data_IF_263400762143
#
_entry.id   IF_263400762143
#
_cell.length_a   1.000
_cell.length_b   1.000
_cell.length_c   1.000
_cell.angle_alpha   90.00
_cell.angle_beta   90.00
_cell.angle_gamma   90.00
#
_symmetry.space_group_name_H-M   'P 1'
#
loop_
_entity.id
_entity.type
_entity.pdbx_description
1 polymer ?
#
# COMPACT_ATOMS: atom_id res chain seq x y z
N UNK A 1 -4.80 28.25 -0.87
CA UNK A 1 -6.31 28.73 -1.33
C UNK A 1 -7.30 27.52 -1.76
N UNK A 2 -7.95 26.88 -0.45
CA UNK A 2 -8.86 25.65 -1.54
C UNK A 2 -9.75 26.45 -1.96
N UNK A 3 -10.42 25.44 -3.14
CA UNK A 3 -11.05 26.01 -4.27
C UNK A 3 -12.63 26.05 -3.61
N UNK A 4 -13.39 26.84 -3.41
CA UNK A 4 -14.45 26.41 -3.10
C UNK A 4 -15.64 25.53 -3.63
N UNK A 5 -15.49 25.05 -4.43
CA UNK A 5 -16.41 24.21 -5.18
C UNK A 5 -15.99 22.89 -4.34
N UNK A 6 -14.96 22.40 -3.95
CA UNK A 6 -14.43 21.58 -2.82
C UNK A 6 -15.35 21.42 -1.86
N UNK A 7 -15.88 22.39 -1.18
CA UNK A 7 -16.15 22.55 0.22
C UNK A 7 -17.82 22.40 0.26
N UNK A 8 -18.58 22.43 -1.10
CA UNK A 8 -19.80 22.30 -0.96
C UNK A 8 -20.51 21.24 -1.10
N UNK A 9 -19.75 20.23 -2.24
CA UNK A 9 -19.69 18.87 -2.44
C UNK A 9 -19.43 17.69 -1.55
N UNK A 10 -18.57 17.87 -0.49
CA UNK A 10 -18.06 17.59 0.68
C UNK A 10 -19.30 17.45 1.65
N UNK A 11 -19.93 18.93 2.07
CA UNK A 11 -21.21 18.87 3.08
C UNK A 11 -22.25 18.18 2.90
N UNK A 12 -22.51 18.57 1.22
CA UNK A 12 -23.83 17.48 0.63
C UNK A 12 -23.49 16.29 0.42
N UNK A 13 -22.73 16.12 0.06
CA UNK A 13 -22.14 14.21 0.15
C UNK A 13 -22.31 14.05 1.65
N UNK A 14 -21.65 14.09 2.73
CA UNK A 14 -22.15 13.63 4.27
C UNK A 14 -23.31 13.73 4.87
N UNK A 15 -24.42 14.56 4.46
CA UNK A 15 -25.86 14.14 4.42
C UNK A 15 -26.07 13.15 4.21
N UNK A 16 -25.50 12.45 2.64
CA UNK A 16 -26.15 11.15 2.29
C UNK A 16 -25.13 10.10 2.74
N UNK A 17 -24.01 10.34 3.24
CA UNK A 17 -23.47 9.28 3.24
C UNK A 17 -23.05 8.65 5.17
N UNK A 18 -23.01 7.45 4.94
CA UNK A 18 -23.62 6.73 5.90
C UNK A 18 -22.39 5.77 6.32
N UNK A 19 -21.36 5.71 7.67
CA UNK A 19 -20.58 4.86 7.74
C UNK A 19 -20.60 3.54 8.12
N UNK A 20 -21.74 3.37 8.55
CA UNK A 20 -22.51 1.49 8.76
C UNK A 20 -22.81 0.83 6.94
N UNK A 21 -22.83 1.92 6.00
CA UNK A 21 -23.48 1.28 4.85
C UNK A 21 -22.25 0.90 4.11
N UNK A 22 -22.32 -0.31 3.29
CA UNK A 22 -21.68 -0.70 1.97
C UNK A 22 -21.97 0.24 0.97
N UNK A 23 -20.92 0.87 0.23
CA UNK A 23 -21.52 1.43 -1.25
C UNK A 23 -20.42 0.61 -2.19
N UNK A 24 -21.43 1.04 -3.38
CA UNK A 24 -20.91 0.15 -4.46
C UNK A 24 -20.53 0.86 -5.51
N UNK A 25 -18.40 0.60 -5.65
CA UNK A 25 -18.01 0.81 -6.33
C UNK A 25 -18.48 0.99 -7.88
N UNK A 26 -18.06 2.40 -8.31
CA UNK A 26 -18.82 2.03 -9.75
C UNK A 26 -17.95 2.04 -11.11
N UNK A 27 -17.39 2.60 -10.85
CA UNK A 27 -15.68 2.72 -11.82
C UNK A 27 -14.36 2.58 -11.16
N UNK A 28 -13.16 2.01 -12.38
CA UNK A 28 -11.77 1.57 -11.60
C UNK A 28 -11.80 0.14 -12.15
N UNK A 29 -11.12 -0.15 -11.18
CA UNK A 29 -10.61 -1.94 -11.34
C UNK A 29 -11.20 -2.43 -10.13
N UNK A 30 -11.57 -1.39 -8.94
CA UNK A 30 -12.70 -2.48 -8.04
C UNK A 30 -14.28 -2.13 -8.43
N UNK A 31 -14.35 -2.04 -9.83
CA UNK A 31 -15.86 -1.79 -10.12
C UNK A 31 -16.92 -3.18 -9.53
N UNK A 32 -17.64 -2.86 -9.29
CA UNK A 32 -18.58 -4.00 -8.67
C UNK A 32 -18.53 -4.56 -7.53
N UNK A 33 -17.35 -3.88 -6.40
CA UNK A 33 -17.03 -4.37 -5.13
C UNK A 33 -18.16 -3.52 -4.15
N UNK A 34 -18.58 -3.42 -3.38
CA UNK A 34 -18.98 -2.91 -1.88
C UNK A 34 -18.23 -2.99 -0.89
N UNK A 35 -18.08 -1.63 -0.65
CA UNK A 35 -16.93 -1.03 0.49
C UNK A 35 -17.97 0.11 1.63
N UNK A 36 -17.12 -0.47 2.75
CA UNK A 36 -17.14 0.67 3.54
C UNK A 36 -16.21 1.31 3.81
N UNK A 37 -16.07 2.85 3.77
CA UNK A 37 -15.38 3.85 4.02
C UNK A 37 -15.51 4.55 5.95
N UNK A 38 -14.00 4.78 5.73
CA UNK A 38 -14.12 5.82 7.02
C UNK A 38 -14.77 7.00 6.92
N UNK A 39 -14.71 7.68 8.43
CA UNK A 39 -15.57 8.96 8.42
C UNK A 39 -15.08 10.01 7.46
N UNK A 40 -14.07 9.83 6.65
CA UNK A 40 -13.09 11.11 5.64
C UNK A 40 -13.19 10.30 4.41
N UNK A 41 -14.01 9.88 3.95
CA UNK A 41 -14.22 9.30 2.70
C UNK A 41 -14.49 10.62 1.80
N UNK A 42 -14.51 10.77 0.68
CA UNK A 42 -14.52 11.44 -0.39
C UNK A 42 -15.71 10.84 -1.87
N UNK A 43 -16.24 11.68 -2.30
CA UNK A 43 -17.29 11.36 -3.81
C UNK A 43 -16.22 10.48 -4.56
N UNK A 44 -15.27 10.97 -4.76
CA UNK A 44 -14.02 10.52 -5.51
C UNK A 44 -13.94 9.17 -5.45
N UNK A 45 -13.75 8.82 -4.31
CA UNK A 45 -13.42 7.64 -3.57
C UNK A 45 -14.45 6.30 -3.36
N UNK A 46 -15.82 7.07 -3.45
CA UNK A 46 -16.81 6.09 -3.77
C UNK A 46 -17.67 6.05 -5.14
N UNK A 47 -16.85 6.71 -5.87
CA UNK A 47 -16.68 5.98 -7.21
C UNK A 47 -15.85 5.40 -7.86
N UNK A 48 -14.57 5.15 -7.11
CA UNK A 48 -13.92 4.15 -7.45
C UNK A 48 -12.44 4.85 -8.21
N UNK A 49 -12.40 6.18 -7.79
CA UNK A 49 -11.22 6.92 -8.22
C UNK A 49 -9.92 7.02 -7.13
N UNK A 50 -9.32 6.17 -6.75
CA UNK A 50 -8.21 6.94 -5.79
C UNK A 50 -7.12 5.94 -6.79
N UNK A 51 -6.19 6.38 -6.06
CA UNK A 51 -4.52 5.59 -6.89
C UNK A 51 -4.58 4.94 -8.80
N UNK A 52 -5.51 5.69 -9.37
CA UNK A 52 -5.38 5.54 -10.18
C UNK A 52 -4.07 5.28 -11.13
N UNK A 53 -2.78 5.93 -10.80
CA UNK A 53 -1.67 5.61 -11.58
C UNK A 53 -0.69 4.23 -11.10
N UNK A 54 -0.91 4.35 -9.81
CA UNK A 54 -0.67 2.93 -9.19
C UNK A 54 -1.62 2.07 -9.61
N UNK A 55 -3.05 1.56 -9.48
CA UNK A 55 -3.50 0.82 -9.80
C UNK A 55 -3.34 0.46 -11.52
N UNK A 56 -2.99 1.46 -12.52
CA UNK A 56 -2.74 1.15 -13.90
C UNK A 56 -1.31 0.26 -14.35
N UNK A 57 -0.75 0.89 -12.84
CA UNK A 57 0.87 0.16 -13.61
C UNK A 57 0.85 -1.49 -12.75
N UNK A 58 0.07 -1.47 -12.04
CA UNK A 58 -0.18 -3.09 -11.61
C UNK A 58 -0.96 -3.82 -12.31
N UNK A 59 -2.10 -3.35 -12.76
CA UNK A 59 -2.48 -4.04 -13.97
C UNK A 59 -1.95 -4.37 -15.36
N UNK A 60 -1.08 -3.46 -15.69
CA UNK A 60 -0.23 -3.52 -16.94
C UNK A 60 0.63 -4.06 -16.70
N UNK A 61 1.43 -4.46 -15.56
CA UNK A 61 2.37 -5.60 -14.95
C UNK A 61 1.68 -6.74 -14.91
N UNK A 62 0.38 -7.31 -14.59
CA UNK A 62 -0.47 -8.29 -14.13
C UNK A 62 -1.03 -8.69 -15.76
N UNK A 63 -1.22 -7.53 -16.82
CA UNK A 63 -1.86 -7.89 -18.00
C UNK A 63 -0.39 -8.68 -19.28
N UNK A 64 1.02 -7.98 -19.11
CA UNK A 64 2.18 -8.50 -19.47
C UNK A 64 2.48 -9.78 -18.46
N UNK A 65 1.71 -10.32 -17.68
CA UNK A 65 1.77 -11.82 -17.09
C UNK A 65 3.16 -11.73 -15.91
N UNK A 66 3.05 -10.66 -15.54
CA UNK A 66 4.30 -10.88 -14.37
C UNK A 66 3.98 -11.60 -12.82
N UNK A 67 2.65 -11.56 -12.69
CA UNK A 67 1.75 -11.76 -11.78
C UNK A 67 1.20 -13.49 -11.97
N UNK A 68 1.28 -13.76 -13.19
CA UNK A 68 0.64 -15.12 -13.82
C UNK A 68 1.48 -16.40 -13.24
N UNK A 69 1.67 -16.53 -11.62
CA UNK A 69 1.94 -17.87 -11.35
C UNK A 69 0.33 -18.36 -10.20
N UNK A 70 0.38 -19.48 -10.15
CA UNK A 70 -1.00 -20.13 -9.47
C UNK A 70 -0.78 -20.11 -8.22
N UNK A 71 0.44 -20.11 -7.39
CA UNK A 71 1.05 -19.96 -6.09
C UNK A 71 1.73 -18.48 -5.84
N UNK A 72 1.12 -17.49 -6.17
CA UNK A 72 1.74 -16.47 -6.38
C UNK A 72 1.40 -15.47 -4.64
N UNK A 73 1.88 -14.58 -4.37
CA UNK A 73 1.65 -14.32 -2.83
C UNK A 73 1.86 -12.70 -3.11
N UNK A 74 0.87 -12.08 -2.65
CA UNK A 74 1.31 -10.31 -2.53
C UNK A 74 1.47 -9.68 -0.97
N UNK A 75 1.69 -8.91 -1.49
CA UNK A 75 1.67 -8.23 0.21
C UNK A 75 1.24 -6.96 0.79
N UNK A 76 0.11 -6.60 0.97
CA UNK A 76 0.20 -5.19 1.49
C UNK A 76 -0.17 -4.91 2.64
N UNK A 77 0.98 -3.67 2.94
CA UNK A 77 1.31 -3.93 4.30
C UNK A 77 1.47 -2.16 4.02
N UNK A 78 0.38 -2.08 5.65
CA UNK A 78 -0.40 -0.56 5.77
C UNK A 78 -1.81 -1.01 4.94
N UNK A 79 -2.27 -2.03 5.12
CA UNK A 79 -3.60 -2.43 4.19
C UNK A 79 -4.67 -1.26 4.44
N UNK A 80 -5.29 -0.87 5.69
CA UNK A 80 -5.74 0.46 6.09
C UNK A 80 -7.48 -0.33 5.46
N UNK A 81 -8.11 -0.03 5.37
CA UNK A 81 -9.47 -0.47 5.13
C UNK A 81 -9.40 -1.57 3.92
N UNK A 82 -8.38 -2.09 3.66
CA UNK A 82 -8.25 -3.18 2.27
C UNK A 82 -8.49 -2.77 1.07
N UNK A 83 -8.07 -1.46 0.38
CA UNK A 83 -8.47 -1.09 -0.68
C UNK A 83 -7.43 -1.93 -1.96
N UNK A 84 -5.96 -2.30 -1.37
CA UNK A 84 -5.07 -2.80 -2.13
C UNK A 84 -5.43 -4.61 -1.72
N UNK A 85 -5.89 -4.80 -0.92
CA UNK A 85 -5.99 -6.14 -0.19
C UNK A 85 -6.97 -6.76 -1.25
N UNK A 86 -8.29 -5.80 -1.46
CA UNK A 86 -9.39 -6.23 -2.97
C UNK A 86 -8.60 -6.13 -3.92
N UNK A 87 -7.31 -5.52 -4.29
CA UNK A 87 -7.23 -5.64 -5.78
C UNK A 87 -6.21 -6.84 -6.04
N UNK A 88 -5.17 -7.12 -4.96
CA UNK A 88 -4.53 -7.76 -5.06
C UNK A 88 -5.13 -9.14 -5.07
N UNK A 89 -6.22 -9.35 -4.58
CA UNK A 89 -7.23 -10.67 -4.55
C UNK A 89 -7.81 -11.05 -6.09
N UNK A 90 -8.23 -10.11 -6.30
CA UNK A 90 -8.86 -10.21 -7.71
C UNK A 90 -7.52 -10.24 -9.02
N UNK A 91 -6.45 -9.99 -8.77
CA UNK A 91 -5.32 -10.32 -9.59
C UNK A 91 -4.84 -11.55 -9.85
N UNK A 92 -4.47 -12.05 -8.40
CA UNK A 92 -3.97 -13.27 -7.98
C UNK A 92 -5.26 -14.44 -8.51
N UNK A 93 -6.26 -14.49 -8.12
CA UNK A 93 -7.51 -15.01 -8.32
C UNK A 93 -7.48 -16.31 -7.03
N UNK A 94 -7.73 -17.38 -6.56
CA UNK A 94 -8.44 -18.22 -5.45
C UNK A 94 -6.85 -19.12 -5.34
N UNK A 95 -6.40 -19.23 -5.73
CA UNK A 95 -5.28 -20.04 -5.92
C UNK A 95 -3.99 -19.05 -5.00
N UNK A 96 -3.98 -17.82 -5.58
CA UNK A 96 -2.85 -17.14 -4.72
C UNK A 96 -3.33 -16.68 -3.42
N UNK A 97 -2.15 -15.91 -2.46
CA UNK A 97 -2.30 -15.32 -1.21
C UNK A 97 -2.06 -14.25 -1.25
N UNK A 98 -3.18 -13.57 -0.43
CA UNK A 98 -2.59 -11.78 -0.30
C UNK A 98 -2.69 -11.88 1.82
N UNK A 99 -1.42 -11.46 1.84
CA UNK A 99 -0.83 -10.94 3.55
C UNK A 99 -1.05 -9.64 3.79
N UNK A 100 -2.18 -9.39 4.20
CA UNK A 100 -2.56 -8.07 4.61
C UNK A 100 -2.48 -7.34 6.07
N UNK A 101 -1.04 -6.41 6.02
CA UNK A 101 -0.61 -5.94 7.53
C UNK A 101 -1.44 -4.66 7.98
N UNK A 102 -2.57 -5.11 9.27
CA UNK A 102 -3.24 -3.50 9.18
C UNK A 102 -2.99 -3.45 10.94
N UNK A 103 -1.91 -2.67 11.58
CA UNK A 103 -1.96 -2.90 13.47
C UNK A 103 -3.39 -2.10 13.82
N UNK A 104 -3.45 -1.02 13.45
CA UNK A 104 -4.91 -0.30 13.77
C UNK A 104 -6.52 -0.81 13.55
N UNK A 105 -6.92 -1.08 14.83
CA UNK A 105 -8.08 -2.17 15.30
C UNK A 105 -9.23 -1.31 14.46
N UNK A 106 -9.70 -0.34 14.49
CA UNK A 106 -10.38 0.45 13.28
C UNK A 106 -10.52 -0.08 11.99
N UNK A 107 -9.23 0.48 11.32
CA UNK A 107 -9.33 0.27 9.93
C UNK A 107 -9.20 -1.24 9.09
N UNK A 108 -8.50 -1.88 10.73
CA UNK A 108 -8.76 -3.35 10.31
C UNK A 108 -10.05 -4.33 10.18
N UNK A 109 -10.52 -3.72 11.23
CA UNK A 109 -12.35 -3.81 11.55
C UNK A 109 -13.41 -3.82 9.70
N UNK A 110 -12.91 -2.70 9.33
CA UNK A 110 -13.61 -2.24 8.45
C UNK A 110 -12.85 -2.99 6.88
N UNK A 111 -11.41 -3.08 6.92
CA UNK A 111 -11.08 -4.10 5.81
C UNK A 111 -11.62 -5.65 6.48
N UNK A 112 -11.75 -6.34 7.64
CA UNK A 112 -12.17 -7.51 7.44
C UNK A 112 -13.77 -7.37 6.73
N UNK A 113 -14.40 -6.50 7.52
CA UNK A 113 -15.80 -6.10 6.61
C UNK A 113 -16.04 -5.87 5.37
N UNK A 114 -15.20 -5.07 4.24
CA UNK A 114 -15.09 -5.28 3.27
C UNK A 114 -14.53 -6.57 2.50
N UNK A 115 -13.72 -7.85 3.18
CA UNK A 115 -13.42 -8.58 2.67
C UNK A 115 -14.52 -9.76 2.57
N UNK A 116 -15.00 -9.87 3.72
CA UNK A 116 -16.19 -10.56 4.01
C UNK A 116 -17.32 -10.37 3.03
N UNK A 117 -18.09 -8.76 3.01
CA UNK A 117 -18.82 -9.07 1.82
C UNK A 117 -18.44 -8.88 1.00
N UNK A 118 -17.52 -8.89 0.17
CA UNK A 118 -17.05 -9.07 -1.18
C UNK A 118 -17.21 -10.49 -1.28
N UNK A 119 -16.95 -11.18 -0.17
CA UNK A 119 -16.76 -12.73 -0.38
C UNK A 119 -15.33 -13.68 -0.45
N UNK A 120 -14.30 -12.29 -0.43
CA UNK A 120 -12.95 -13.16 -0.46
C UNK A 120 -12.04 -13.91 0.23
N UNK A 121 -12.01 -14.71 -0.08
CA UNK A 121 -11.36 -15.86 0.86
C UNK A 121 -9.74 -16.24 1.18
N UNK A 122 -9.20 -15.39 -0.05
CA UNK A 122 -7.75 -15.46 0.11
C UNK A 122 -6.77 -14.36 0.86
N UNK A 123 -7.39 -13.39 1.01
CA UNK A 123 -6.63 -12.42 1.91
C UNK A 123 -6.63 -12.59 3.36
N UNK A 124 -5.11 -12.82 4.03
CA UNK A 124 -5.36 -13.34 5.01
C UNK A 124 -4.48 -11.86 6.14
N UNK A 125 -5.42 -11.46 7.12
CA UNK A 125 -5.73 -10.15 7.72
C UNK A 125 -4.43 -10.33 8.90
N UNK A 126 -3.57 -9.57 9.04
CA UNK A 126 -2.56 -10.14 10.15
C UNK A 126 -3.15 -8.59 10.82
N UNK A 127 -2.73 -8.83 12.40
CA UNK A 127 -2.60 -7.68 13.09
C UNK A 127 -1.66 -7.05 13.65
N UNK A 128 -0.69 -7.29 12.87
CA UNK A 128 0.76 -6.75 12.54
C UNK A 128 1.09 -5.36 12.41
N UNK A 129 2.31 -4.92 12.80
CA UNK A 129 3.04 -3.61 12.05
C UNK A 129 4.10 -4.41 11.43
N UNK A 130 4.21 -4.04 9.87
CA UNK A 130 5.76 -4.04 9.84
C UNK A 130 6.94 -3.37 9.81
N UNK A 131 8.07 -3.67 10.57
CA UNK A 131 9.26 -2.74 11.23
C UNK A 131 10.67 -3.44 10.96
N UNK A 132 11.49 -2.71 11.68
CA UNK A 132 12.40 -3.37 11.76
C UNK A 132 13.09 -4.36 12.59
N UNK A 133 12.09 -5.07 13.55
CA UNK A 133 12.66 -6.09 14.41
C UNK A 133 11.07 -6.86 14.75
N UNK A 134 10.91 -7.97 14.89
CA UNK A 134 9.87 -8.94 15.30
C UNK A 134 9.70 -8.13 17.48
N UNK A 135 8.87 -8.31 18.07
CA UNK A 135 7.94 -7.66 19.08
C UNK A 135 6.74 -6.54 19.20
N UNK A 136 7.32 -5.28 19.70
CA UNK A 136 6.23 -4.91 19.99
C UNK A 136 7.19 -3.39 19.91
N UNK A 137 6.39 -2.83 19.68
CA UNK A 137 5.93 -0.98 19.04
C UNK A 137 4.88 -0.12 20.09
N UNK A 138 5.29 0.92 20.22
CA UNK A 138 4.47 1.78 19.83
C UNK A 138 3.82 2.13 18.86
N UNK A 139 2.10 2.62 18.12
CA UNK A 139 1.60 2.61 17.89
C UNK A 139 0.72 4.13 17.42
N UNK A 140 1.08 4.97 17.09
CA UNK A 140 0.64 6.45 17.56
C UNK A 140 -0.79 6.96 16.16
N UNK A 141 -2.13 6.69 16.52
CA UNK A 141 -3.06 7.22 15.94
C UNK A 141 -3.76 8.39 16.46
N UNK A 142 -3.91 9.53 15.48
CA UNK A 142 -4.10 10.76 15.86
C UNK A 142 -5.92 10.64 15.37
N UNK A 143 -6.68 11.50 16.57
CA UNK A 143 -7.93 10.49 16.76
C UNK A 143 -9.21 11.24 15.41
N UNK A 144 -8.59 12.37 15.30
CA UNK A 144 -9.26 12.91 14.07
C UNK A 144 -8.42 12.39 12.43
N UNK A 145 -7.52 11.89 12.28
CA UNK A 145 -7.34 11.69 11.07
C UNK A 145 -6.34 10.22 11.36
N UNK A 146 -7.41 9.60 11.22
CA UNK A 146 -7.07 7.42 10.93
C UNK A 146 -6.38 6.92 10.12
N UNK A 147 -6.43 7.45 9.01
CA UNK A 147 -5.33 7.78 8.37
C UNK A 147 -3.83 7.77 8.07
N UNK A 148 -3.53 8.56 9.04
CA UNK A 148 -2.57 9.37 9.69
C UNK A 148 -1.53 8.38 11.19
N UNK A 149 -1.98 6.99 11.11
CA UNK A 149 -1.30 6.15 12.22
C UNK A 149 -0.11 5.81 11.92
N UNK A 150 0.74 5.91 12.80
CA UNK A 150 2.34 5.41 12.34
C UNK A 150 3.05 4.74 13.85
N UNK A 151 3.65 4.30 13.50
CA UNK A 151 5.09 3.87 14.12
C UNK A 151 5.91 5.15 14.80
N UNK A 152 5.63 6.18 13.43
CA UNK A 152 6.61 7.63 14.11
C UNK A 152 5.54 8.35 14.62
N UNK A 153 6.15 9.04 15.15
CA UNK A 153 5.14 10.04 16.67
C UNK A 153 4.89 11.22 15.55
N UNK A 154 5.89 11.56 15.02
CA UNK A 154 6.33 13.23 14.05
C UNK A 154 5.63 13.01 12.90
N UNK A 155 5.12 11.88 12.57
CA UNK A 155 4.17 11.81 11.64
C UNK A 155 2.22 11.50 11.83
N UNK A 156 2.16 11.17 12.82
CA UNK A 156 1.05 10.81 13.57
C UNK A 156 0.46 12.34 14.53
N UNK A 157 1.87 13.33 14.54
CA UNK A 157 1.53 14.37 15.11
C UNK A 157 0.91 15.45 14.27
N UNK A 158 -0.52 16.00 14.85
CA UNK A 158 -1.28 17.08 13.72
C UNK A 158 -1.08 18.39 14.86
N UNK A 159 -1.29 19.82 14.47
CA UNK A 159 -1.37 20.80 15.33
C UNK A 159 -3.01 20.59 15.24
N UNK A 160 -3.39 20.67 16.64
CA UNK A 160 -4.90 20.94 17.29
C UNK A 160 -5.22 19.42 17.39
N UNK A 161 -4.48 18.09 17.43
CA UNK A 161 -5.12 17.13 16.94
C UNK A 161 -4.53 16.10 18.30
N UNK A 162 -5.72 15.66 19.18
CA UNK A 162 -5.36 14.60 20.36
C UNK A 162 -4.43 12.99 19.50
N UNK A 163 -3.62 12.73 20.09
CA UNK A 163 -2.79 11.48 19.79
C UNK A 163 -3.01 10.43 21.13
N UNK A 164 -3.58 9.56 20.51
CA UNK A 164 -4.19 8.10 20.84
C UNK A 164 -2.29 7.57 20.66
N UNK A 165 -1.65 6.42 22.07
CA UNK A 165 -0.56 5.65 21.46
C UNK A 165 -1.44 4.34 22.55
N UNK A 166 -0.95 3.35 21.26
CA UNK A 166 -1.07 1.60 21.48
C UNK A 166 -0.24 1.12 21.43
N UNK A 167 0.07 -0.31 22.24
CA UNK A 167 0.85 -0.87 21.81
C UNK A 167 0.60 -1.90 20.45
N UNK A 168 1.51 -2.37 19.65
CA UNK A 168 1.08 -3.23 18.63
C UNK A 168 2.14 -4.52 18.39
N UNK A 169 1.74 -5.29 17.57
CA UNK A 169 2.69 -6.77 17.34
C UNK A 169 3.54 -6.09 16.10
N UNK A 170 5.48 -6.51 15.74
CA UNK A 170 5.72 -6.03 15.10
C UNK A 170 6.46 -7.79 14.84
N UNK A 171 7.17 -7.16 13.20
CA UNK A 171 8.02 -8.46 12.26
C UNK A 171 8.45 -7.84 11.56
N UNK A 172 9.51 -8.17 10.57
CA UNK A 172 9.94 -8.00 9.59
C UNK A 172 9.18 -8.71 8.49
N UNK A 173 9.11 -7.66 7.04
CA UNK A 173 8.82 -8.82 6.17
C UNK A 173 9.71 -10.33 5.72
N UNK A 174 11.02 -10.12 6.11
CA UNK A 174 11.65 -11.77 6.44
C UNK A 174 11.37 -12.65 7.14
N UNK A 175 11.32 -12.32 8.28
CA UNK A 175 10.40 -12.81 9.73
C UNK A 175 9.36 -13.36 9.02
N UNK A 176 8.33 -12.96 8.38
CA UNK A 176 7.09 -13.17 8.63
C UNK A 176 7.01 -14.02 7.33
N UNK A 177 7.99 -13.25 6.21
CA UNK A 177 7.86 -14.62 5.07
C UNK A 177 8.42 -16.25 5.24
N UNK A 178 9.64 -15.70 6.14
CA UNK A 178 10.03 -17.39 6.01
C UNK A 178 9.04 -18.25 7.05
N UNK A 179 8.11 -17.75 7.65
CA UNK A 179 7.25 -18.33 8.88
C UNK A 179 5.77 -18.93 8.29
N UNK A 180 5.78 -18.32 7.10
CA UNK A 180 4.10 -18.25 6.37
C UNK A 180 4.27 -18.94 4.88
N UNK A 181 5.76 -19.20 4.40
CA UNK A 181 5.81 -19.60 3.41
C UNK A 181 5.62 -20.78 3.32
N UNK A 182 4.58 -21.45 1.91
CA UNK A 182 4.22 -22.71 1.38
C UNK A 182 5.38 -22.87 0.34
N UNK A 183 6.17 -24.37 0.60
CA UNK A 183 6.42 -24.62 -0.73
C UNK A 183 6.22 -24.77 -2.26
N UNK A 184 6.51 -23.85 -3.32
CA UNK A 184 5.91 -23.64 -4.55
C UNK A 184 5.83 -22.46 -4.19
N UNK A 185 5.18 -21.41 -3.68
CA UNK A 185 4.81 -20.19 -3.20
C UNK A 185 6.16 -19.46 -3.68
N UNK A 186 5.51 -17.77 -4.29
CA UNK A 186 6.39 -16.72 -4.74
C UNK A 186 6.06 -15.40 -4.29
N UNK A 187 6.86 -14.74 -3.77
CA UNK A 187 6.38 -13.60 -3.12
C UNK A 187 6.69 -12.44 -4.94
N UNK A 188 5.16 -11.81 -5.45
CA UNK A 188 5.34 -11.50 -6.94
C UNK A 188 4.99 -9.92 -6.66
N UNK A 189 4.58 -9.14 -5.23
CA UNK A 189 4.29 -7.77 -5.46
C UNK A 189 4.44 -7.91 -4.16
N UNK A 190 5.05 -6.30 -3.26
CA UNK A 190 5.19 -5.91 -1.97
C UNK A 190 4.38 -4.50 -1.92
N UNK A 191 3.52 -4.24 -1.55
CA UNK A 191 3.14 -3.04 -1.30
C UNK A 191 3.17 -2.39 -0.03
N UNK A 192 4.11 -1.31 -0.07
CA UNK A 192 4.03 -0.56 1.53
C UNK A 192 3.87 0.66 1.61
N UNK A 193 3.11 1.21 2.35
CA UNK A 193 2.25 2.31 2.56
C UNK A 193 1.94 2.73 4.36
N UNK A 194 2.99 3.18 5.01
CA UNK A 194 3.00 3.04 6.48
C UNK A 194 3.59 4.30 7.43
N UNK A 195 3.07 5.67 6.17
CA UNK A 195 2.79 6.59 7.06
C UNK A 195 4.69 7.19 7.30
N UNK A 196 5.11 7.20 6.65
CA UNK A 196 6.65 7.90 7.01
C UNK A 196 7.50 6.78 7.83
N UNK A 197 7.69 5.55 7.94
CA UNK A 197 7.83 4.31 8.57
C UNK A 197 8.75 3.16 7.93
N UNK A 198 8.78 3.36 6.17
CA UNK A 198 9.35 2.51 5.21
C UNK A 198 11.08 2.42 5.47
N UNK A 199 11.28 3.52 5.85
CA UNK A 199 12.70 3.84 5.82
C UNK A 199 13.43 2.65 6.86
N UNK A 200 12.76 2.52 7.99
CA UNK A 200 13.10 1.52 8.87
C UNK A 200 12.37 0.24 8.46
N UNK A 201 11.61 0.29 7.80
CA UNK A 201 11.16 -1.34 6.83
C UNK A 201 12.06 -2.01 5.81
N UNK A 202 12.66 -1.38 4.98
CA UNK A 202 13.11 -1.77 3.99
C UNK A 202 14.76 -1.99 3.97
N UNK A 203 15.25 -2.28 4.80
CA UNK A 203 16.77 -2.55 5.09
C UNK A 203 16.58 -3.68 5.53
N UNK A 204 15.35 -4.40 6.43
CA UNK A 204 15.05 -5.73 6.61
C UNK A 204 13.58 -6.13 5.81
N UNK A 205 13.76 -6.30 4.70
CA UNK A 205 13.10 -7.18 3.27
C UNK A 205 14.34 -7.55 2.56
N UNK A 206 15.18 -7.88 2.76
CA UNK A 206 16.39 -8.75 2.03
C UNK A 206 16.39 -9.38 1.54
N UNK A 207 16.29 -10.67 2.80
CA UNK A 207 15.95 -11.76 2.51
C UNK A 207 14.79 -12.40 0.60
N UNK A 208 13.90 -11.37 1.01
CA UNK A 208 12.21 -11.57 0.10
C UNK A 208 13.10 -10.60 -1.10
N UNK A 209 14.09 -9.44 -1.20
CA UNK A 209 14.12 -8.68 -2.17
C UNK A 209 15.02 -9.61 -3.21
N UNK A 210 15.83 -10.48 -2.38
CA UNK A 210 17.21 -11.52 -3.27
C UNK A 210 16.53 -12.62 -3.79
N UNK A 211 15.84 -13.34 -2.84
CA UNK A 211 15.63 -14.50 -3.03
C UNK A 211 14.19 -14.85 -3.99
N UNK A 212 13.43 -13.65 -3.75
CA UNK A 212 12.09 -13.37 -4.58
C UNK A 212 11.75 -12.59 -5.59
N UNK A 213 12.85 -12.05 -5.44
CA UNK A 213 12.81 -10.58 -7.02
C UNK A 213 11.36 -10.01 -7.29
N UNK A 214 10.46 -9.63 -6.05
CA UNK A 214 9.10 -9.05 -6.17
C UNK A 214 9.01 -7.40 -6.46
N UNK A 215 8.13 -7.34 -7.09
CA UNK A 215 8.25 -5.60 -7.60
C UNK A 215 8.01 -5.45 -5.88
N UNK A 216 8.33 -3.70 -5.74
CA UNK A 216 7.49 -3.40 -4.56
C UNK A 216 7.18 -1.98 -5.31
N UNK A 217 5.86 -1.68 -4.20
CA UNK A 217 5.53 -0.47 -4.18
C UNK A 217 4.93 0.41 -3.20
N UNK A 218 6.03 1.22 -3.26
CA UNK A 218 6.26 2.14 -2.17
C UNK A 218 6.11 3.77 -2.09
N UNK A 219 4.98 3.74 -1.08
CA UNK A 219 5.21 5.50 -0.88
C UNK A 219 5.43 6.16 0.14
N UNK A 220 6.57 7.31 -0.46
CA UNK A 220 7.45 8.07 0.44
C UNK A 220 6.64 9.22 0.46
N UNK A 221 7.24 9.23 2.34
CA UNK A 221 6.03 10.15 3.46
C UNK A 221 7.36 11.14 3.18
N UNK A 222 9.04 10.79 3.18
CA UNK A 222 9.61 11.50 3.79
C UNK A 222 11.21 11.21 3.22
N UNK A 223 11.89 11.87 3.87
CA UNK A 223 13.48 11.92 3.22
C UNK A 223 14.12 10.93 2.87
N UNK A 224 14.12 10.52 4.45
CA UNK A 224 14.81 9.10 4.45
C UNK A 224 14.17 8.00 4.03
N UNK A 225 12.76 7.86 3.50
CA UNK A 225 12.25 7.01 3.03
C UNK A 225 12.52 6.90 1.36
N UNK A 226 12.89 7.84 1.10
CA UNK A 226 13.65 8.24 -0.83
C UNK A 226 14.99 7.77 -0.13
N UNK A 227 15.66 7.96 0.39
CA UNK A 227 16.73 7.55 0.60
C UNK A 227 16.79 6.18 0.82
N UNK A 228 15.90 5.33 1.87
CA UNK A 228 16.06 4.16 1.83
C UNK A 228 15.78 2.69 0.47
N UNK A 229 14.75 3.90 0.19
CA UNK A 229 14.22 3.22 -1.41
C UNK A 229 15.57 3.54 -2.33
N UNK A 230 15.94 4.53 -2.71
CA UNK A 230 17.72 4.14 -3.47
C UNK A 230 18.54 3.44 -2.76
N UNK A 231 18.85 3.63 -1.51
CA UNK A 231 19.67 2.48 -0.96
C UNK A 231 18.84 1.06 -1.52
N UNK A 232 17.60 0.32 -1.35
CA UNK A 232 17.07 -0.69 -2.34
C UNK A 232 17.69 -0.90 -3.85
N UNK A 233 17.46 -0.45 -4.55
CA UNK A 233 17.81 -0.03 -6.02
C UNK A 233 18.93 -0.09 -6.37
N UNK A 234 20.28 0.08 -5.50
CA UNK A 234 21.57 0.05 -5.64
C UNK A 234 22.01 -1.49 -5.28
N UNK A 235 21.34 -1.11 -3.77
CA UNK A 235 22.10 -3.28 -3.09
C UNK A 235 21.79 -4.41 -3.21
N UNK A 236 20.04 -3.66 -4.01
CA UNK A 236 19.57 -5.63 -4.54
C UNK A 236 18.89 -5.47 -5.84
N UNK A 237 19.81 -4.28 -7.01
CA UNK A 237 19.74 -4.21 -8.10
C UNK A 237 18.01 -4.20 -8.74
N UNK A 238 17.47 -3.25 -7.97
CA UNK A 238 16.48 -2.80 -9.01
C UNK A 238 16.24 -1.51 -9.70
N UNK A 239 15.24 -1.22 -10.36
CA UNK A 239 14.91 -0.10 -11.13
C UNK A 239 13.76 0.34 -10.51
N UNK A 240 13.49 2.10 -10.25
CA UNK A 240 12.45 2.82 -10.19
C UNK A 240 11.64 3.13 -10.84
N UNK A 241 10.47 3.66 -10.86
CA UNK A 241 9.01 3.76 -11.62
C UNK A 241 8.41 4.43 -10.71
N UNK A 242 8.21 6.05 -11.22
CA UNK A 242 7.61 6.98 -10.21
C UNK A 242 6.17 7.11 -11.10
N UNK A 243 5.32 6.16 -10.52
CA UNK A 243 3.45 6.20 -10.78
C UNK A 243 3.62 7.44 -11.03
N UNK A 244 3.02 8.72 -10.44
CA UNK A 244 2.54 9.70 -10.21
C UNK A 244 2.41 10.48 -11.46
N UNK A 245 3.61 10.69 -11.97
CA UNK A 245 4.10 11.11 -13.69
C UNK A 245 4.74 10.54 -14.58
N UNK A 246 4.44 9.24 -14.45
CA UNK A 246 4.92 8.05 -15.16
C UNK A 246 6.37 8.09 -15.94
N UNK A 247 7.44 8.72 -14.70
CA UNK A 247 8.98 8.60 -14.82
C UNK A 247 9.77 7.46 -14.27
N UNK A 248 10.80 7.21 -15.29
CA UNK A 248 11.91 6.54 -14.44
C UNK A 248 12.95 7.41 -13.83
N UNK A 249 13.42 6.35 -12.80
CA UNK A 249 14.27 6.63 -12.11
C UNK A 249 15.72 6.36 -12.42
N UNK A 250 16.08 7.32 -12.92
CA UNK A 250 17.35 7.33 -13.64
C UNK A 250 18.62 7.14 -13.15
N UNK A 251 18.85 8.00 -12.08
CA UNK A 251 19.70 8.34 -11.24
C UNK A 251 20.00 8.39 -9.17
N UNK A 252 20.38 7.30 -8.92
CA UNK A 252 19.83 7.80 -7.36
C UNK A 252 19.98 8.22 -6.34
N UNK A 253 21.03 9.26 -6.65
CA UNK A 253 21.64 10.52 -6.00
C UNK A 253 20.91 11.81 -6.47
N UNK A 254 19.40 11.51 -6.87
CA UNK A 254 18.46 12.52 -6.78
C UNK A 254 17.01 12.04 -7.01
N UNK A 255 17.02 10.70 -6.50
CA UNK A 255 15.75 10.48 -5.68
C UNK A 255 15.41 11.20 -4.78
N UNK A 256 15.72 12.17 -4.11
CA UNK A 256 15.29 13.06 -3.48
C UNK A 256 16.19 14.45 -3.33
N UNK A 257 15.36 15.45 -2.97
CA UNK A 257 14.17 15.87 -3.43
C UNK A 257 14.08 15.88 -4.99
N UNK A 258 12.38 14.81 -4.83
CA UNK A 258 12.26 15.40 -6.04
C UNK A 258 12.28 16.46 -6.71
N UNK A 259 12.26 16.84 -7.84
CA UNK A 259 11.75 18.37 -8.08
C UNK A 259 10.09 18.51 -8.55
N UNK A 260 9.71 17.33 -9.00
CA UNK A 260 8.33 17.57 -9.31
C UNK A 260 7.26 17.20 -7.98
N UNK A 261 7.68 17.01 -6.58
CA UNK A 261 7.62 17.25 -5.35
C UNK A 261 7.47 15.95 -4.66
N UNK A 262 7.84 15.67 -3.43
CA UNK A 262 8.19 14.76 -2.35
C UNK A 262 7.40 13.68 -2.40
N UNK A 263 6.05 13.82 -2.33
CA UNK A 263 5.26 12.68 -1.71
C UNK A 263 4.65 12.03 -3.25
N UNK A 264 5.01 10.64 -3.08
CA UNK A 264 4.75 9.94 -4.23
C UNK A 264 5.00 8.46 -4.24
N UNK A 265 4.16 7.68 -5.13
CA UNK A 265 4.76 6.34 -5.33
C UNK A 265 5.70 5.73 -5.80
N UNK A 266 6.85 4.99 -5.34
CA UNK A 266 7.71 4.33 -6.37
C UNK A 266 7.32 2.92 -6.01
N UNK A 267 7.13 2.06 -7.73
CA UNK A 267 7.52 0.91 -7.94
C UNK A 267 8.76 0.76 -8.50
N UNK A 268 9.15 -0.24 -7.37
CA UNK A 268 10.31 -1.08 -7.60
C UNK A 268 10.55 -2.20 -8.30
N UNK A 269 11.15 -2.37 -9.41
CA UNK A 269 10.80 -3.54 -10.35
C UNK A 269 12.42 -4.01 -10.61
N UNK A 270 12.53 -5.47 -10.49
CA UNK A 270 13.93 -6.08 -10.45
C UNK A 270 14.26 -5.79 -11.54
N UNK A 271 15.92 -5.52 -11.67
CA UNK A 271 16.63 -5.29 -13.40
C UNK A 271 16.38 -6.28 -14.17
N UNK A 272 16.47 -7.71 -14.10
CA UNK A 272 16.18 -8.39 -14.94
C UNK A 272 14.53 -8.44 -15.57
N UNK A 273 13.98 -7.32 -15.03
CA UNK A 273 12.31 -7.52 -15.19
C UNK A 273 12.55 -5.84 -16.22
N UNK A 274 13.41 -5.35 -16.17
CA UNK A 274 13.19 -3.65 -15.97
C UNK A 274 12.51 -3.41 -17.87
N UNK A 275 13.10 -4.24 -18.73
CA UNK A 275 13.05 -3.79 -19.92
C UNK A 275 11.27 -4.56 -20.84
N UNK A 276 11.00 -5.64 -20.19
CA UNK A 276 9.75 -5.80 -20.38
C UNK A 276 8.77 -4.97 -19.39
N UNK A 277 8.85 -4.69 -18.75
CA UNK A 277 7.76 -3.87 -17.61
C UNK A 277 7.96 -2.30 -18.59
N UNK A 278 8.91 -1.90 -18.81
CA UNK A 278 9.09 -0.68 -19.71
C UNK A 278 8.07 -0.79 -21.04
N UNK A 279 8.19 -1.77 -21.68
CA UNK A 279 7.57 -1.86 -22.73
C UNK A 279 5.58 -1.85 -21.83
N UNK A 280 5.28 -2.86 -20.93
CA UNK A 280 4.42 -2.56 -20.20
C UNK A 280 3.40 -0.97 -19.66
N UNK A 281 4.35 -0.70 -18.94
CA UNK A 281 4.31 0.69 -18.48
C UNK A 281 3.65 1.92 -19.41
N UNK A 282 4.93 1.81 -20.70
CA UNK A 282 4.15 3.06 -21.50
C UNK A 282 2.51 2.74 -22.09
N UNK A 283 1.46 1.67 -22.49
CA UNK A 283 1.03 1.40 -22.94
C UNK A 283 -0.23 1.90 -21.77
#
# INVERSE_FOLDING_TARGET
MIKPGRILGSRLFRLFYHPQRFYQVLFGPLRGSALRFGPQVTVRELLGFWERNNFAAIIRLRDAGFFASAHSVMYDIGANFGLYSLLFSSLLGPQGRVFAFEPGDIPRALMIDNLEHNKVGNVLVENLACSNTAGTAEFYISKDHDHTASLRLERAKRPNTELQTVRVRTTTLDDHWEKAAVPGERVVLVKIDIEGAADSVLPHCQSVALSQRPFFLIESHSRNEDTAIGAMMQNFGYCGYRTKNNRWVLRLDRVYPDPDGIWGTTLLIPKEHERPARAALRR
#
